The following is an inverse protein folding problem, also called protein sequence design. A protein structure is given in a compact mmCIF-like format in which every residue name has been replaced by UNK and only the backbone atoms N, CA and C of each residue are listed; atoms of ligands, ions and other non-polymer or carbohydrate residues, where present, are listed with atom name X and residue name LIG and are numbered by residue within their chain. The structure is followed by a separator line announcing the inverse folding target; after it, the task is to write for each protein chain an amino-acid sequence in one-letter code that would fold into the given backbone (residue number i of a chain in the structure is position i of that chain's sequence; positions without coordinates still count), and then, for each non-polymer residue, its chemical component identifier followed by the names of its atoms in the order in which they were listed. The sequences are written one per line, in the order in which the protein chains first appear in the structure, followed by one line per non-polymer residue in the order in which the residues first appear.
data_IF_319012825213
#
_entry.id   IF_319012825213
#
_cell.length_a   1.000
_cell.length_b   1.000
_cell.length_c   1.000
_cell.angle_alpha   90.00
_cell.angle_beta   90.00
_cell.angle_gamma   90.00
#
_symmetry.space_group_name_H-M   'P 1'
#
loop_
_entity.id
_entity.type
_entity.pdbx_description
1 polymer ?
#
# COMPACT_ATOMS: atom_id res chain seq x y z
N UNK A 1 19.68 2.04 7.12
CA UNK A 1 18.35 1.04 7.42
C UNK A 1 17.37 1.44 8.12
N UNK A 2 16.46 2.10 7.63
CA UNK A 2 15.14 2.08 7.72
C UNK A 2 14.00 1.43 8.59
N UNK A 3 13.71 1.05 9.81
CA UNK A 3 13.11 0.37 10.59
C UNK A 3 11.85 0.30 9.60
N UNK A 4 11.19 -0.63 9.17
CA UNK A 4 9.37 -0.82 8.20
C UNK A 4 9.08 0.03 8.99
N UNK A 5 8.78 -0.17 10.10
CA UNK A 5 7.93 1.31 11.16
C UNK A 5 7.71 2.17 10.84
N UNK A 6 9.34 2.58 10.78
CA UNK A 6 9.36 4.32 9.92
C UNK A 6 8.83 4.39 8.61
N UNK A 7 9.26 3.79 7.74
CA UNK A 7 8.51 3.41 6.17
C UNK A 7 6.86 3.53 6.54
N UNK A 8 6.60 2.85 7.56
CA UNK A 8 5.24 2.51 7.07
C UNK A 8 4.38 3.73 8.09
N UNK A 9 4.89 4.47 8.82
CA UNK A 9 4.79 5.94 9.55
C UNK A 9 4.76 6.95 8.18
N UNK A 10 5.96 6.81 7.51
CA UNK A 10 6.00 7.98 6.77
C UNK A 10 4.91 7.81 5.52
N UNK A 11 4.44 6.79 5.04
CA UNK A 11 3.56 6.36 4.20
C UNK A 11 2.00 6.89 4.54
N UNK A 12 1.86 6.50 5.54
CA UNK A 12 0.43 6.56 6.18
C UNK A 12 0.02 8.07 6.36
N UNK A 13 1.56 8.85 7.10
CA UNK A 13 0.91 10.41 6.41
C UNK A 13 1.07 10.99 5.71
N UNK A 14 2.18 10.49 5.04
CA UNK A 14 2.15 10.96 3.27
C UNK A 14 1.15 10.93 2.24
N UNK A 15 0.47 9.67 2.53
CA UNK A 15 -0.67 9.21 1.73
C UNK A 15 -2.14 9.06 2.74
N UNK A 16 -1.91 9.62 3.27
CA UNK A 16 -3.31 9.87 4.34
C UNK A 16 -4.38 8.73 4.37
N UNK A 17 -3.34 7.26 4.92
CA UNK A 17 -4.07 6.03 4.88
C UNK A 17 -3.84 5.45 6.22
N UNK A 18 -4.05 5.07 6.74
CA UNK A 18 -3.97 4.32 7.95
C UNK A 18 -2.03 4.09 8.40
N UNK A 19 -1.66 3.64 9.42
CA UNK A 19 -0.32 2.80 10.08
C UNK A 19 -0.28 1.40 9.51
N UNK A 20 -1.37 0.51 9.34
CA UNK A 20 -1.44 -0.57 8.54
C UNK A 20 -1.39 -0.85 7.64
N UNK A 21 -2.43 0.44 6.67
CA UNK A 21 -1.91 0.52 5.07
C UNK A 21 -0.64 0.67 4.76
N UNK A 22 -0.22 1.84 5.11
CA UNK A 22 1.29 1.64 5.37
C UNK A 22 2.57 0.81 4.96
N UNK A 23 1.80 0.17 6.20
CA UNK A 23 2.94 -1.03 6.42
C UNK A 23 2.41 -1.93 5.46
N UNK A 24 1.29 -2.32 4.48
CA UNK A 24 0.96 -3.28 3.38
C UNK A 24 2.04 -2.32 2.53
N UNK A 25 1.66 -1.29 1.84
CA UNK A 25 2.27 -0.20 1.19
C UNK A 25 4.13 -0.72 1.38
N UNK A 26 4.87 -0.29 2.14
CA UNK A 26 6.35 -0.68 2.60
C UNK A 26 6.37 -2.22 2.66
N UNK A 27 5.48 -3.02 2.49
CA UNK A 27 6.03 -4.23 2.76
C UNK A 27 6.15 -4.62 1.01
N UNK A 28 4.89 -4.09 0.37
CA UNK A 28 4.55 -4.83 -1.16
C UNK A 28 5.91 -3.95 -1.95
N UNK A 29 6.45 -2.72 -1.44
CA UNK A 29 7.95 -2.39 -2.13
C UNK A 29 9.07 -3.15 -1.55
N UNK A 30 9.45 -3.06 -0.69
CA UNK A 30 10.33 -3.85 0.08
C UNK A 30 10.93 -5.22 -1.03
N UNK A 31 9.78 -6.19 -0.96
CA UNK A 31 9.17 -7.66 -1.34
C UNK A 31 9.03 -7.44 -3.10
N UNK A 32 8.50 -6.22 -3.67
CA UNK A 32 8.75 -6.06 -5.51
C UNK A 32 7.31 -6.95 -5.50
N UNK A 33 6.24 -7.44 -4.72
CA UNK A 33 5.39 -7.71 -4.56
C UNK A 33 3.99 -6.82 -4.94
N UNK A 34 2.90 -7.31 -5.56
CA UNK A 34 1.55 -6.66 -6.05
C UNK A 34 1.11 -6.46 -4.58
N UNK A 35 0.53 -5.25 -3.88
CA UNK A 35 -0.81 -5.11 -2.97
C UNK A 35 -1.92 -5.59 -3.55
N UNK A 36 -2.70 -6.23 -3.08
CA UNK A 36 -3.52 -6.48 -3.32
C UNK A 36 -4.88 -6.44 -2.38
N UNK A 37 -6.33 -5.64 -2.47
CA UNK A 37 -6.65 -5.01 -1.77
C UNK A 37 -8.66 -4.73 -2.16
N UNK A 38 -8.91 -5.03 -1.55
CA UNK A 38 -10.74 -4.61 -1.84
C UNK A 38 -11.08 -3.73 -0.87
N UNK A 39 -10.20 -2.70 -0.17
CA UNK A 39 -10.37 -1.56 0.52
C UNK A 39 -10.30 -0.17 -0.42
N UNK A 40 -11.41 0.27 -0.68
CA UNK A 40 -11.63 1.47 -1.96
C UNK A 40 -10.99 2.90 -1.06
N UNK A 41 -10.94 3.24 0.09
CA UNK A 41 -10.20 4.10 0.60
C UNK A 41 -8.47 3.41 0.28
N UNK A 42 -7.85 3.07 0.20
CA UNK A 42 -6.39 2.05 -0.33
C UNK A 42 -6.63 2.60 -1.65
N UNK A 43 -7.36 1.70 -2.70
CA UNK A 43 -7.30 2.09 -3.98
C UNK A 43 -7.31 3.70 -4.85
N UNK A 44 -8.64 4.36 -3.89
CA UNK A 44 -8.64 5.71 -3.94
C UNK A 44 -7.65 6.27 -3.63
N UNK A 45 -6.63 6.43 -2.37
CA UNK A 45 -6.05 6.77 -2.28
C UNK A 45 -4.78 6.68 -2.85
N UNK A 46 -3.79 5.79 -2.98
CA UNK A 46 -2.80 4.80 -3.77
C UNK A 46 -2.97 4.13 -5.17
N UNK A 47 -3.98 4.06 -5.72
CA UNK A 47 -3.91 3.56 -6.99
C UNK A 47 -2.79 4.08 -8.21
N UNK A 48 -3.33 5.57 -8.16
CA UNK A 48 -2.64 6.10 -9.16
C UNK A 48 -1.44 7.26 -9.03
N UNK A 49 -0.80 6.29 -7.27
CA UNK A 49 0.64 6.34 -7.27
C UNK A 49 1.57 5.54 -7.08
N UNK A 50 1.05 4.18 -7.10
CA UNK A 50 2.05 3.34 -6.90
C UNK A 50 1.24 2.22 -8.18
N UNK A 51 2.08 1.96 -9.24
CA UNK A 51 1.56 0.97 -9.94
C UNK A 51 1.07 -0.81 -9.61
N UNK A 52 1.75 -1.15 -8.49
CA UNK A 52 1.55 -2.28 -7.96
C UNK A 52 0.62 -2.19 -6.52
N UNK A 53 -0.06 -1.28 -6.78
CA UNK A 53 -1.72 -1.86 -5.80
C UNK A 53 -2.59 -1.88 -6.87
N UNK A 54 -3.42 -3.13 -6.79
CA UNK A 54 -3.83 -4.12 -7.61
C UNK A 54 -5.47 -4.21 -6.80
N UNK A 55 -6.68 -4.00 -7.19
CA UNK A 55 -8.05 -3.86 -6.63
C UNK A 55 -7.83 -5.70 -6.53
N UNK A 56 -8.60 -6.43 -6.06
CA UNK A 56 -9.11 -7.97 -5.58
C UNK A 56 -9.78 -7.90 -6.31
N UNK A 57 -10.76 -7.40 -6.90
CA UNK A 57 -12.13 -7.62 -8.14
C UNK A 57 -10.95 -8.51 -9.55
N UNK A 58 -10.04 -7.31 -9.86
CA UNK A 58 -9.07 -7.34 -11.17
C UNK A 58 -8.61 -9.29 -11.15
N UNK A 59 -7.98 -9.80 -9.86
CA UNK A 59 -7.40 -10.51 -9.77
C UNK A 59 -7.92 -12.16 -9.70
N UNK A 60 -9.36 -12.03 -9.02
CA UNK A 60 -10.27 -12.89 -9.17
C UNK A 60 -10.97 -13.52 -10.57
N UNK A 61 -10.25 -14.42 -11.84
CA UNK A 61 -10.44 -14.92 -12.50
C UNK A 61 -10.27 -16.47 -12.37
#
# INVERSE_FOLDING_TARGET
DKELADVAVENAIQYEVTVYDGLYVALAEIYVAPLVTADNGILKALKNRFDFILPLEEIKR
#
